data_IF_959707953021
#
_entry.id   IF_959707953021
#
_cell.length_a   1.000
_cell.length_b   1.000
_cell.length_c   1.000
_cell.angle_alpha   90.00
_cell.angle_beta   90.00
_cell.angle_gamma   90.00
#
_symmetry.space_group_name_H-M   'P 1'
#
loop_
_entity.id
_entity.type
_entity.pdbx_description
1 polymer ?
#
# COMPACT_ATOMS: atom_id res chain seq x y z
N UNK A 1 -21.04 -26.39 33.05
CA UNK A 1 -19.97 -27.17 32.90
C UNK A 1 -19.17 -26.68 31.12
N UNK A 2 -18.06 -26.90 31.20
CA UNK A 2 -17.51 -26.08 29.69
C UNK A 2 -18.01 -27.20 28.48
N UNK A 3 -17.49 -26.44 27.56
CA UNK A 3 -16.66 -27.02 26.14
C UNK A 3 -16.59 -25.49 25.39
N UNK A 4 -16.26 -24.47 24.28
CA UNK A 4 -14.53 -24.84 24.47
C UNK A 4 -14.61 -25.50 23.36
N UNK A 5 -14.04 -24.32 21.57
CA UNK A 5 -13.68 -24.22 20.41
C UNK A 5 -14.05 -23.25 19.92
N UNK A 6 -12.25 -22.52 19.82
CA UNK A 6 -11.50 -21.77 19.54
C UNK A 6 -11.56 -22.19 17.82
N UNK A 7 -12.21 -21.60 17.21
CA UNK A 7 -12.05 -21.49 15.50
C UNK A 7 -12.18 -20.37 14.45
N UNK A 8 -11.21 -19.67 14.13
CA UNK A 8 -11.43 -19.37 12.78
C UNK A 8 -11.84 -18.13 13.25
N UNK A 9 -10.45 -17.15 13.31
CA UNK A 9 -10.77 -15.22 12.43
C UNK A 9 -10.61 -15.84 10.94
N UNK A 10 -11.55 -16.39 10.17
CA UNK A 10 -11.68 -15.74 9.04
C UNK A 10 -12.70 -16.08 8.07
N UNK A 11 -13.68 -15.37 8.77
CA UNK A 11 -14.62 -14.60 7.97
C UNK A 11 -14.56 -13.64 7.22
N UNK A 12 -13.88 -13.84 6.07
CA UNK A 12 -14.20 -13.30 4.75
C UNK A 12 -15.45 -13.39 4.01
N UNK A 13 -16.71 -13.85 4.84
CA UNK A 13 -17.95 -13.74 4.52
C UNK A 13 -19.01 -12.89 5.70
N UNK A 14 -19.37 -11.99 5.13
CA UNK A 14 -20.90 -11.50 5.86
C UNK A 14 -20.58 -9.57 5.80
N UNK A 15 -20.49 -9.56 3.91
CA UNK A 15 -21.38 -8.59 3.82
C UNK A 15 -21.84 -8.26 2.19
N UNK A 16 -23.12 -8.88 2.05
CA UNK A 16 -23.65 -9.13 0.85
C UNK A 16 -24.04 -7.30 0.56
N UNK A 17 -23.68 -7.27 -0.64
CA UNK A 17 -23.36 -5.41 -1.40
C UNK A 17 -22.82 -5.13 -1.79
N UNK A 18 -22.69 -5.34 -3.01
CA UNK A 18 -21.49 -4.47 -3.69
C UNK A 18 -19.94 -5.11 -4.19
N UNK A 19 -20.70 -6.30 -5.08
CA UNK A 19 -19.27 -6.31 -6.46
C UNK A 19 -18.84 -5.14 -7.04
N UNK A 20 -17.55 -5.61 -6.41
CA UNK A 20 -17.11 -4.06 -7.25
C UNK A 20 -16.13 -3.20 -6.38
N UNK A 21 -16.07 -3.41 -4.76
CA UNK A 21 -15.60 -2.18 -4.00
C UNK A 21 -14.24 -3.01 -3.54
N UNK A 22 -13.48 -3.42 -3.88
CA UNK A 22 -12.01 -4.23 -3.25
C UNK A 22 -11.19 -3.51 -4.90
N UNK A 23 -11.46 -3.12 -5.93
CA UNK A 23 -10.49 -2.79 -6.85
C UNK A 23 -10.34 -1.12 -6.30
N UNK A 24 -11.60 -0.69 -6.44
CA UNK A 24 -11.52 1.17 -5.72
C UNK A 24 -10.71 1.06 -4.70
N UNK A 25 -11.05 0.20 -3.68
CA UNK A 25 -10.02 0.27 -2.64
C UNK A 25 -8.38 0.28 -2.46
N UNK A 26 -7.63 -0.69 -3.60
CA UNK A 26 -6.88 -0.74 -3.79
C UNK A 26 -5.94 0.23 -4.49
N UNK A 27 -6.78 0.79 -5.25
CA UNK A 27 -6.16 2.41 -6.21
C UNK A 27 -6.31 3.15 -5.17
N UNK A 28 -7.31 3.38 -4.21
CA UNK A 28 -7.33 4.43 -3.33
C UNK A 28 -6.20 4.39 -2.04
N UNK A 29 -6.18 3.22 -1.93
CA UNK A 29 -4.90 2.90 -0.55
C UNK A 29 -3.27 2.68 -1.28
N UNK A 30 -3.05 2.67 -2.68
CA UNK A 30 -2.19 2.96 -3.34
C UNK A 30 -1.78 4.70 -3.18
N UNK A 31 -2.85 4.83 -3.83
CA UNK A 31 -2.92 6.69 -3.86
C UNK A 31 -2.06 6.95 -2.49
N UNK A 32 -2.80 6.63 -1.19
CA UNK A 32 -3.13 7.40 -0.11
C UNK A 32 -1.28 7.04 0.22
N UNK A 33 -0.61 5.57 0.43
CA UNK A 33 0.71 5.40 0.25
C UNK A 33 1.61 6.11 -0.18
N UNK A 34 1.15 6.89 -1.47
CA UNK A 34 2.07 7.26 -2.16
C UNK A 34 1.96 8.49 -1.69
N UNK A 35 1.15 9.24 -1.12
CA UNK A 35 0.78 10.76 -0.19
C UNK A 35 1.53 10.33 1.47
N UNK A 36 1.35 9.06 1.84
CA UNK A 36 2.32 8.94 3.29
C UNK A 36 3.73 9.16 3.44
N UNK A 37 4.15 8.44 1.99
CA UNK A 37 5.70 8.20 1.81
C UNK A 37 6.10 9.43 1.45
N UNK A 38 5.34 10.36 0.74
CA UNK A 38 5.70 11.77 0.38
C UNK A 38 5.70 12.87 1.47
N UNK A 39 5.24 12.35 2.68
CA UNK A 39 4.94 12.99 4.25
C UNK A 39 6.28 12.50 4.90
N UNK A 40 6.51 11.18 4.96
CA UNK A 40 7.85 10.58 5.64
C UNK A 40 8.63 11.86 5.41
N UNK A 41 9.61 11.91 6.16
CA UNK A 41 10.62 12.79 7.20
C UNK A 41 12.38 12.20 7.21
N UNK A 42 12.06 11.14 6.47
CA UNK A 42 13.33 9.65 6.70
C UNK A 42 12.75 8.61 5.48
N UNK A 43 13.96 8.15 5.55
CA UNK A 43 13.64 6.91 4.38
C UNK A 43 13.51 5.58 5.17
N UNK A 44 13.88 5.23 6.49
CA UNK A 44 13.14 4.52 7.18
C UNK A 44 11.25 4.48 7.15
N UNK A 45 10.81 5.47 7.75
CA UNK A 45 9.21 5.91 7.07
C UNK A 45 8.74 5.37 6.07
N UNK A 46 9.61 6.32 4.46
CA UNK A 46 9.23 5.96 3.41
C UNK A 46 9.05 4.03 3.15
N UNK A 47 10.41 3.41 3.66
CA UNK A 47 10.31 2.12 3.61
C UNK A 47 9.44 1.23 3.97
N UNK A 48 9.30 1.70 5.38
CA UNK A 48 7.87 1.30 5.93
C UNK A 48 6.70 1.11 5.26
N UNK A 49 6.27 2.19 4.54
CA UNK A 49 5.28 2.44 3.71
C UNK A 49 5.44 1.75 2.14
N UNK A 50 6.60 1.53 1.79
CA UNK A 50 6.87 1.07 0.62
C UNK A 50 6.33 -0.28 1.19
N UNK A 51 7.03 -1.33 2.25
CA UNK A 51 6.98 -2.83 2.48
C UNK A 51 5.21 -2.63 2.21
N UNK A 52 4.25 -1.42 2.94
CA UNK A 52 2.88 -1.87 3.50
C UNK A 52 2.32 -1.84 1.96
N UNK A 53 2.46 -1.39 1.53
CA UNK A 53 2.41 -1.14 -0.28
C UNK A 53 2.61 -2.48 -1.30
N UNK A 54 4.02 -3.16 -0.85
CA UNK A 54 4.02 -4.60 -1.64
C UNK A 54 3.36 -5.56 -0.80
N UNK A 55 2.86 -5.25 0.27
CA UNK A 55 2.19 -7.28 1.00
C UNK A 55 1.01 -6.34 0.36
N UNK A 56 0.09 -4.64 0.08
CA UNK A 56 -0.73 -5.09 -0.66
C UNK A 56 -1.40 -5.65 -1.77
N UNK A 57 -0.26 -5.23 -2.16
CA UNK A 57 0.04 -5.64 -3.97
C UNK A 57 0.44 -7.03 -3.94
N UNK A 58 0.62 -7.88 -3.25
CA UNK A 58 1.02 -9.07 -3.07
C UNK A 58 -0.48 -10.03 -2.72
N UNK A 59 -1.10 -9.73 -1.71
CA UNK A 59 -2.70 -10.10 -1.22
C UNK A 59 -3.42 -9.85 -2.59
N UNK A 60 -3.14 -8.96 -3.36
CA UNK A 60 -4.42 -8.25 -4.53
C UNK A 60 -3.85 -9.36 -5.43
N UNK A 61 -5.19 -9.43 -6.09
CA UNK A 61 -5.58 -10.52 -7.42
C UNK A 61 -4.51 -9.05 -8.27
N UNK A 62 -4.30 -9.62 -9.75
CA UNK A 62 -3.45 -9.28 -10.64
C UNK A 62 -4.38 -7.88 -11.14
N UNK A 63 -3.98 -6.55 -10.91
CA UNK A 63 -5.18 -5.11 -11.36
C UNK A 63 -5.19 -5.11 -12.91
N UNK A 64 -6.31 -5.03 -13.61
CA UNK A 64 -6.33 -4.57 -15.08
C UNK A 64 -5.51 -3.12 -15.28
N UNK A 65 -5.26 -3.52 -16.45
CA UNK A 65 -4.04 -2.82 -17.34
C UNK A 65 -4.28 -1.30 -16.56
N UNK A 66 -5.68 -0.53 -17.09
CA UNK A 66 -5.61 0.28 -16.61
C UNK A 66 -5.66 1.42 -14.67
N UNK A 67 -6.03 0.19 -14.05
CA UNK A 67 -5.15 0.22 -12.62
C UNK A 67 -4.13 0.13 -12.78
N UNK A 68 -2.83 -0.77 -13.26
CA UNK A 68 -1.97 -0.98 -13.36
C UNK A 68 -0.95 0.47 -13.83
N UNK A 69 -1.79 0.97 -14.64
CA UNK A 69 -0.97 2.71 -14.93
C UNK A 69 -1.23 3.38 -13.58
N UNK A 70 -2.33 3.77 -13.46
CA UNK A 70 -2.82 4.46 -11.91
C UNK A 70 -1.65 3.86 -10.78
N UNK A 71 -1.80 2.63 -10.13
CA UNK A 71 -0.80 1.81 -8.98
C UNK A 71 0.93 2.40 -9.77
N UNK A 72 1.29 2.67 -10.83
CA UNK A 72 2.21 2.94 -11.40
C UNK A 72 2.88 4.34 -11.15
N UNK A 73 1.80 4.98 -11.60
CA UNK A 73 2.23 6.61 -11.39
C UNK A 73 1.99 6.87 -9.80
N UNK A 74 1.00 6.12 -9.07
CA UNK A 74 1.44 6.57 -7.90
C UNK A 74 2.89 5.64 -6.96
N UNK A 75 3.41 4.70 -7.64
CA UNK A 75 4.49 4.38 -7.25
C UNK A 75 5.92 4.83 -7.62
N UNK A 76 5.76 5.87 -9.18
CA UNK A 76 6.27 6.51 -9.00
C UNK A 76 6.89 7.56 -8.89
N UNK A 77 5.29 8.52 -8.15
CA UNK A 77 5.53 9.64 -7.49
C UNK A 77 6.18 8.93 -6.16
N UNK A 78 5.84 8.32 -5.74
CA UNK A 78 6.18 7.88 -4.33
C UNK A 78 8.01 7.62 -4.15
N UNK A 79 8.53 6.98 -5.26
CA UNK A 79 9.58 6.59 -5.79
C UNK A 79 10.42 7.95 -5.81
N UNK A 80 9.95 8.88 -6.39
CA UNK A 80 10.36 10.60 -6.41
C UNK A 80 10.74 11.26 -4.55
N UNK A 81 9.32 11.02 -4.50
CA UNK A 81 9.71 11.34 -2.72
C UNK A 81 10.83 10.57 -1.88
N UNK A 82 10.63 9.26 -2.21
CA UNK A 82 12.03 8.78 -1.16
C UNK A 82 13.02 9.23 -1.95
N UNK A 83 13.50 8.95 -3.02
CA UNK A 83 14.85 9.46 -3.92
C UNK A 83 15.32 10.71 -3.38
N UNK A 84 14.08 11.75 -2.89
CA UNK A 84 14.54 13.16 -2.58
C UNK A 84 14.82 13.06 -1.09
N UNK A 85 14.20 12.34 -0.39
CA UNK A 85 14.70 11.78 1.10
C UNK A 85 15.86 11.53 1.12
N UNK A 86 16.14 10.77 0.10
CA UNK A 86 17.92 9.69 -0.06
C UNK A 86 18.60 11.03 -0.55
N UNK A 87 18.15 11.72 -1.03
CA UNK A 87 18.94 12.82 -2.09
C UNK A 87 19.43 13.79 -0.83
N UNK A 88 18.64 14.19 0.13
CA UNK A 88 19.03 14.76 1.42
C UNK A 88 20.02 14.49 1.76
N UNK A 89 20.43 12.98 2.12
CA UNK A 89 21.06 12.36 2.88
C UNK A 89 22.15 12.26 1.94
N UNK A 90 22.40 12.52 0.64
CA UNK A 90 23.36 11.90 -0.61
C UNK A 90 23.47 13.15 -1.13
N UNK A 91 23.52 14.04 -0.38
CA UNK A 91 24.57 15.80 -0.30
C UNK A 91 25.54 15.42 0.14
N UNK A 92 26.95 15.22 -0.31
CA UNK A 92 28.40 15.35 -0.09
C UNK A 92 28.33 16.73 -0.22
N UNK A 93 28.72 17.53 0.26
CA UNK A 93 28.87 18.89 -0.18
C UNK A 93 30.52 18.42 -0.88
N UNK A 94 30.71 19.64 -2.01
CA UNK A 94 31.86 20.23 -1.69
C UNK A 94 31.71 21.51 -2.08
#
# INVERSE_FOLDING_TARGET
MRAGARRGIWACALALGFAGGCRDDIERRVAAFADEACACRDVQCAEAVQQRLMDLLRDAAEPPDDAKRRIVAALTKMGECINRLEGDVASPAP
#
